data_IF_080985237661
#
_entry.id   IF_080985237661
#
_cell.length_a   1.000
_cell.length_b   1.000
_cell.length_c   1.000
_cell.angle_alpha   90.00
_cell.angle_beta   90.00
_cell.angle_gamma   90.00
#
_symmetry.space_group_name_H-M   'P 1'
#
loop_
_entity.id
_entity.type
_entity.pdbx_description
1 polymer ?
#
# COMPACT_ATOMS: atom_id res chain seq x y z
N UNK A 1 15.50 -3.03 25.35
CA UNK A 1 16.13 -2.23 24.48
C UNK A 1 14.58 -1.85 23.38
N UNK A 2 14.77 -0.78 23.14
CA UNK A 2 13.20 0.47 22.75
C UNK A 2 13.69 -0.32 21.14
N UNK A 3 12.45 -1.19 20.61
CA UNK A 3 12.13 -1.39 19.21
C UNK A 3 11.94 -0.66 18.63
N UNK A 4 12.32 -0.76 17.06
CA UNK A 4 11.55 0.54 16.08
C UNK A 4 10.54 0.11 15.57
N UNK A 5 9.32 1.14 15.07
CA UNK A 5 8.14 1.31 14.89
C UNK A 5 8.68 0.76 13.31
N UNK A 6 8.21 -0.09 12.40
CA UNK A 6 8.60 0.00 10.87
C UNK A 6 6.97 -0.53 10.55
N UNK A 7 6.99 0.48 9.70
CA UNK A 7 5.89 0.52 8.47
C UNK A 7 6.09 -0.21 7.44
N UNK A 8 4.74 -1.06 7.01
CA UNK A 8 4.80 -1.58 5.82
C UNK A 8 3.54 -1.40 4.73
N UNK A 9 4.15 -1.32 3.77
CA UNK A 9 3.08 -1.01 3.02
C UNK A 9 2.93 -1.78 1.60
N UNK A 10 2.42 -2.89 1.51
CA UNK A 10 2.78 -4.29 0.40
C UNK A 10 1.49 -3.69 -0.16
N UNK A 11 1.31 -4.19 -1.54
CA UNK A 11 1.06 -4.50 -2.67
C UNK A 11 -0.67 -4.13 -2.19
N UNK A 12 -1.79 -4.13 -2.62
CA UNK A 12 -2.84 -4.37 -2.38
C UNK A 12 -3.47 -5.54 -3.23
N UNK A 13 -2.74 -7.06 -2.94
CA UNK A 13 -2.99 -8.19 -3.51
C UNK A 13 -2.89 -9.38 -2.30
N UNK A 14 -3.24 -10.24 -2.27
CA UNK A 14 -3.34 -11.26 -1.41
C UNK A 14 -2.09 -11.70 -0.99
N UNK A 15 -0.83 -12.43 -2.57
CA UNK A 15 -0.23 -12.70 -2.01
C UNK A 15 0.82 -11.51 -1.52
N UNK A 16 1.50 -10.71 -2.24
CA UNK A 16 2.36 -9.88 -1.37
C UNK A 16 1.82 -9.47 0.23
N UNK A 17 0.31 -9.19 0.63
CA UNK A 17 -0.14 -8.79 1.87
C UNK A 17 0.61 -10.38 2.65
N UNK A 18 0.41 -11.29 2.39
CA UNK A 18 0.81 -12.37 3.28
C UNK A 18 2.16 -12.28 3.28
N UNK A 19 2.96 -12.54 2.58
CA UNK A 19 4.65 -12.57 2.93
C UNK A 19 4.56 -11.04 3.57
N UNK A 20 3.93 -10.27 3.68
CA UNK A 20 4.29 -8.55 4.64
C UNK A 20 4.02 -9.15 6.09
N UNK A 21 2.90 -9.60 6.05
CA UNK A 21 2.36 -10.54 7.61
C UNK A 21 3.80 -11.25 8.20
N UNK A 22 4.18 -12.11 7.13
CA UNK A 22 5.25 -13.31 7.87
C UNK A 22 6.37 -12.43 7.79
N UNK A 23 7.04 -11.79 7.72
CA UNK A 23 7.76 -10.44 7.68
C UNK A 23 7.81 -9.83 8.99
N UNK A 24 6.66 -8.99 9.08
CA UNK A 24 5.93 -8.49 10.49
C UNK A 24 6.17 -9.21 11.45
N UNK A 25 5.59 -10.31 11.22
CA UNK A 25 5.59 -11.51 12.64
C UNK A 25 6.90 -11.82 12.90
N UNK A 26 8.14 -11.97 12.26
CA UNK A 26 9.21 -11.51 12.26
C UNK A 26 9.57 -10.67 12.78
N UNK A 27 9.52 -9.33 12.78
CA UNK A 27 10.02 -8.22 13.31
C UNK A 27 9.20 -8.07 14.35
N UNK A 28 8.50 -8.65 14.78
CA UNK A 28 7.44 -8.19 16.46
C UNK A 28 8.35 -9.33 17.28
N UNK A 29 8.79 -10.30 16.76
CA UNK A 29 9.96 -11.23 17.68
C UNK A 29 10.95 -10.78 17.89
N UNK A 30 11.50 -9.89 17.12
CA UNK A 30 12.59 -9.41 17.59
C UNK A 30 12.41 -7.80 18.18
N UNK A 31 11.45 -7.67 18.92
CA UNK A 31 11.30 -6.84 19.46
C UNK A 31 10.82 -5.49 19.18
N UNK A 32 10.63 -5.37 17.83
CA UNK A 32 9.95 -4.48 17.39
C UNK A 32 8.72 -4.23 16.83
N UNK A 33 7.72 -3.26 16.52
CA UNK A 33 7.05 -2.56 16.27
C UNK A 33 6.53 -2.53 14.48
N UNK A 34 5.36 -3.40 14.32
CA UNK A 34 5.13 -3.51 12.71
C UNK A 34 3.85 -2.92 12.93
N UNK A 35 3.47 -2.19 11.80
CA UNK A 35 2.58 -1.17 11.44
C UNK A 35 2.12 -1.23 10.46
N UNK A 36 0.97 -1.25 9.89
CA UNK A 36 0.48 -1.53 8.18
C UNK A 36 -0.14 -0.36 7.68
N UNK A 37 0.28 0.08 6.07
CA UNK A 37 0.04 1.22 6.00
C UNK A 37 -1.28 0.01 4.65
N UNK A 38 -2.45 0.74 4.26
CA UNK A 38 -3.62 -0.06 3.85
C UNK A 38 -3.67 0.83 2.48
N UNK A 39 -4.44 0.13 1.99
CA UNK A 39 -5.44 0.55 1.11
C UNK A 39 -6.88 0.48 1.24
N UNK A 40 -7.67 1.03 1.39
CA UNK A 40 -8.94 0.87 1.81
C UNK A 40 -9.48 -0.31 1.52
N UNK A 41 -9.19 -0.99 0.54
CA UNK A 41 -9.93 -2.36 -0.44
C UNK A 41 -9.03 -3.41 0.48
N UNK A 42 -8.02 -3.18 1.34
CA UNK A 42 -7.61 -3.81 2.23
C UNK A 42 -7.54 -3.90 3.77
N UNK A 43 -8.22 -2.97 3.77
CA UNK A 43 -8.70 -2.45 5.34
C UNK A 43 -9.58 -3.82 5.88
N UNK A 44 -8.67 -4.57 7.21
CA UNK A 44 -9.14 -5.64 8.08
C UNK A 44 -8.30 -6.77 7.84
N UNK A 45 -7.40 -6.57 7.02
CA UNK A 45 -6.62 -7.96 6.82
C UNK A 45 -5.45 -8.04 7.55
N UNK A 46 -4.48 -7.32 7.76
CA UNK A 46 -3.65 -6.78 8.33
C UNK A 46 -3.98 -6.83 10.29
N UNK A 47 -5.39 -5.97 10.57
CA UNK A 47 -5.75 -6.38 11.67
C UNK A 47 -6.46 -7.28 12.53
N UNK A 48 -6.54 -8.30 11.39
CA UNK A 48 -7.20 -9.98 11.53
C UNK A 48 -5.62 -10.75 12.02
N UNK A 49 -4.71 -10.00 11.69
CA UNK A 49 -3.40 -11.04 12.60
C UNK A 49 -2.88 -10.16 13.76
N UNK A 50 -3.92 -9.04 14.09
CA UNK A 50 -3.17 -8.23 15.29
C UNK A 50 -2.46 -7.01 15.33
N UNK A 51 -2.34 -6.73 14.26
CA UNK A 51 -1.45 -5.53 13.52
C UNK A 51 -2.00 -4.50 13.35
N UNK A 52 -1.58 -3.02 13.99
CA UNK A 52 -2.33 -1.60 13.32
C UNK A 52 -2.34 -1.56 12.35
N UNK A 53 -3.61 -1.23 11.25
CA UNK A 53 -3.69 -0.62 10.61
C UNK A 53 -3.64 1.03 10.42
N UNK A 54 -3.32 1.71 9.30
CA UNK A 54 -3.68 3.13 8.68
C UNK A 54 -4.04 3.10 7.33
N UNK A 55 -4.99 3.47 7.32
CA UNK A 55 -5.90 4.19 5.72
C UNK A 55 -4.97 5.05 4.99
N UNK A 56 -4.00 4.61 3.79
CA UNK A 56 -3.31 5.66 3.37
C UNK A 56 -4.70 6.16 2.21
N UNK A 57 -5.08 7.40 2.59
CA UNK A 57 -6.00 8.36 1.29
C UNK A 57 -5.43 8.79 0.10
N UNK A 58 -5.21 7.80 -0.75
CA UNK A 58 -4.50 8.22 -2.22
C UNK A 58 -5.38 9.11 -3.04
N UNK A 59 -6.95 8.97 -2.80
CA UNK A 59 -8.18 8.81 -3.54
C UNK A 59 -9.29 9.14 -3.08
N UNK A 60 -10.11 9.81 -3.31
CA UNK A 60 -11.54 9.29 -2.44
C UNK A 60 -11.80 7.96 -3.12
N UNK A 61 -12.82 7.42 -2.51
CA UNK A 61 -13.85 6.71 -2.43
C UNK A 61 -14.37 6.17 -3.84
N UNK A 62 -14.42 5.95 -4.80
CA UNK A 62 -15.19 5.37 -5.88
C UNK A 62 -15.98 4.02 -6.24
N UNK A 63 -17.17 4.32 -6.54
CA UNK A 63 -18.09 3.40 -6.89
C UNK A 63 -17.04 2.19 -8.07
N UNK A 64 -17.71 0.99 -7.48
CA UNK A 64 -17.10 0.13 -8.52
C UNK A 64 -17.17 0.15 -9.97
N UNK A 65 -18.03 0.82 -10.37
CA UNK A 65 -18.30 0.67 -11.86
C UNK A 65 -17.24 1.97 -12.08
N UNK A 66 -17.13 2.93 -11.67
CA UNK A 66 -16.07 4.18 -12.46
C UNK A 66 -14.61 3.71 -11.94
N UNK A 67 -14.60 2.82 -10.59
CA UNK A 67 -12.97 2.22 -10.64
C UNK A 67 -12.83 1.03 -11.57
N UNK A 68 -13.90 0.65 -12.00
CA UNK A 68 -13.33 -0.38 -13.28
C UNK A 68 -12.77 0.36 -14.50
N UNK A 69 -13.47 1.62 -14.76
CA UNK A 69 -13.49 2.37 -15.74
C UNK A 69 -12.04 3.40 -15.90
N UNK A 70 -12.13 3.76 -14.34
CA UNK A 70 -10.65 4.91 -14.00
C UNK A 70 -9.31 3.66 -13.99
N UNK A 71 -9.63 2.33 -14.47
CA UNK A 71 -7.98 1.64 -14.22
C UNK A 71 -8.28 1.19 -15.53
N UNK A 72 -9.24 0.92 -16.19
CA UNK A 72 -8.90 0.75 -17.97
C UNK A 72 -9.04 2.07 -18.89
N UNK A 73 -9.19 2.91 -18.20
CA UNK A 73 -8.61 4.45 -19.07
C UNK A 73 -7.25 4.64 -18.83
N UNK A 74 -6.91 4.05 -17.48
CA UNK A 74 -5.45 4.84 -17.07
C UNK A 74 -4.56 3.75 -18.06
N UNK A 75 -4.65 2.15 -18.17
CA UNK A 75 -4.46 1.65 -18.67
C UNK A 75 -3.76 1.87 -19.94
N UNK A 76 -5.12 2.57 -20.19
CA UNK A 76 -5.18 2.73 -22.09
C UNK A 76 -4.40 3.87 -22.15
N UNK A 77 -4.78 4.81 -21.88
CA UNK A 77 -3.68 6.03 -21.45
C UNK A 77 -2.23 6.10 -21.32
N UNK A 78 -2.24 5.24 -20.41
CA UNK A 78 -0.73 5.47 -19.32
C UNK A 78 0.29 4.39 -20.21
N UNK A 79 0.12 3.35 -20.41
CA UNK A 79 0.69 1.52 -20.60
C UNK A 79 0.18 1.34 -21.96
N UNK A 80 0.11 2.05 -23.29
CA UNK A 80 -0.47 1.51 -24.33
C UNK A 80 0.35 0.38 -24.90
N UNK A 81 1.04 -0.22 -24.36
CA UNK A 81 2.18 -0.99 -25.38
C UNK A 81 3.09 -1.75 -24.61
N UNK A 82 3.30 -0.96 -23.26
CA UNK A 82 4.00 -2.08 -22.25
C UNK A 82 5.66 -1.64 -22.38
N UNK A 83 6.06 -0.58 -23.38
CA UNK A 83 7.49 -0.49 -23.42
C UNK A 83 8.02 0.16 -21.96
N UNK A 84 9.27 0.48 -22.17
CA UNK A 84 10.04 1.26 -21.52
C UNK A 84 8.82 2.74 -20.71
N UNK A 85 8.63 3.06 -21.49
CA UNK A 85 7.59 4.46 -21.18
C UNK A 85 6.17 3.97 -20.16
N UNK A 86 5.77 2.60 -20.08
CA UNK A 86 5.39 2.40 -19.17
C UNK A 86 6.02 2.69 -17.50
N UNK A 87 7.41 2.32 -17.76
CA UNK A 87 7.75 2.23 -16.27
C UNK A 87 8.56 3.40 -15.99
N UNK A 88 8.27 4.73 -16.73
CA UNK A 88 8.43 5.94 -16.42
C UNK A 88 7.50 6.52 -15.87
N UNK A 89 6.01 5.67 -16.36
CA UNK A 89 4.89 6.39 -16.38
C UNK A 89 4.08 6.18 -14.73
N UNK A 90 4.56 4.67 -14.65
CA UNK A 90 4.47 3.89 -13.58
C UNK A 90 5.40 4.78 -12.02
N UNK A 91 6.42 5.08 -12.25
CA UNK A 91 7.08 5.87 -11.47
C UNK A 91 6.71 6.99 -10.81
N UNK A 92 6.43 7.68 -11.84
CA UNK A 92 5.90 8.86 -11.79
C UNK A 92 4.88 9.05 -11.06
N UNK A 93 3.27 8.06 -11.17
CA UNK A 93 2.52 7.57 -10.17
C UNK A 93 2.90 7.40 -8.78
N UNK A 94 4.10 6.35 -8.49
CA UNK A 94 4.36 6.28 -7.66
C UNK A 94 4.79 7.15 -6.71
N UNK A 95 5.57 8.37 -7.30
CA UNK A 95 5.91 9.82 -6.73
C UNK A 95 4.82 10.63 -6.33
N UNK A 96 3.80 10.55 -7.23
CA UNK A 96 2.47 11.54 -7.03
C UNK A 96 2.12 11.00 -5.76
N UNK A 97 2.12 9.66 -5.48
CA UNK A 97 1.55 8.81 -4.24
C UNK A 97 2.22 9.28 -3.04
N UNK A 98 3.65 9.37 -3.00
CA UNK A 98 4.31 9.54 -1.84
C UNK A 98 4.22 10.12 -1.05
N UNK A 99 3.70 11.55 -1.02
CA UNK A 99 3.57 12.46 -0.10
C UNK A 99 2.26 11.73 1.03
N UNK A 100 1.26 11.12 0.28
CA UNK A 100 0.36 10.43 1.27
C UNK A 100 0.81 9.60 1.83
N UNK A 101 1.64 8.58 1.33
CA UNK A 101 2.28 7.68 2.16
C UNK A 101 3.31 8.14 3.28
N UNK A 102 3.68 8.81 2.99
CA UNK A 102 4.45 9.63 3.85
C UNK A 102 4.05 10.78 4.89
N UNK A 103 3.23 10.72 4.77
CA UNK A 103 2.27 11.61 5.92
C UNK A 103 1.53 10.24 6.58
N UNK A 104 0.70 9.55 6.04
CA UNK A 104 0.61 8.17 6.61
C UNK A 104 1.60 7.84 7.70
N UNK A 105 2.53 7.40 6.80
CA UNK A 105 3.42 6.98 7.61
C UNK A 105 3.69 7.61 9.16
N UNK A 106 4.04 8.67 8.71
CA UNK A 106 4.71 9.37 10.07
C UNK A 106 3.39 9.95 11.28
N UNK A 107 2.18 9.97 10.80
CA UNK A 107 0.62 9.34 11.70
C UNK A 107 0.99 7.90 12.52
N UNK A 108 1.99 7.13 11.60
CA UNK A 108 1.65 5.58 12.18
C UNK A 108 2.67 5.52 13.41
N UNK A 109 3.33 6.09 13.59
CA UNK A 109 4.55 6.58 14.33
C UNK A 109 4.33 6.84 15.63
#
# INVERSE_FOLDING_TARGET
MTGKVIAFFPEAAFGPALNSVGIAQACEKLGHKAVFLTDPGMQGVYSGYGFDEYTVNMSEPMPPEEMAKYWTDFINGHIPNFDLTAYEQIDNYVKECWEAIVETAVWAE
#
